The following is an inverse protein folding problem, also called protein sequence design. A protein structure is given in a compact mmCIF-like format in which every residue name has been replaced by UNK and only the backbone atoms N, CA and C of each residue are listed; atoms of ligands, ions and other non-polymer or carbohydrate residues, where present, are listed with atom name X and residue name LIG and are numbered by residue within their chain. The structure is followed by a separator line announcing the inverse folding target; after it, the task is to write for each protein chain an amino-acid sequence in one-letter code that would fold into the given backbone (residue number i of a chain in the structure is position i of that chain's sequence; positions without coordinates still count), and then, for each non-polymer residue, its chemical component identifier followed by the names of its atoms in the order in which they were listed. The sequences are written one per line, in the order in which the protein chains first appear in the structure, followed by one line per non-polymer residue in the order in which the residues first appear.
data_IF_056327082750
#
_entry.id   IF_056327082750
#
_cell.length_a   1.000
_cell.length_b   1.000
_cell.length_c   1.000
_cell.angle_alpha   90.00
_cell.angle_beta   90.00
_cell.angle_gamma   90.00
#
_symmetry.space_group_name_H-M   'P 1'
#
loop_
_entity.id
_entity.type
_entity.pdbx_description
1 polymer ?
#
# COMPACT_ATOMS: atom_id res chain seq x y z
N UNK A 1 5.86 8.78 -24.60
CA UNK A 1 4.32 8.61 -24.01
C UNK A 1 3.24 9.75 -24.63
N UNK A 2 2.11 9.25 -25.88
CA UNK A 2 0.80 10.48 -25.71
C UNK A 2 0.27 10.94 -24.28
N UNK A 3 0.26 12.40 -24.39
CA UNK A 3 -0.71 12.89 -23.47
C UNK A 3 -1.94 12.39 -23.82
N UNK A 4 -2.91 12.99 -22.37
CA UNK A 4 -4.05 12.67 -22.46
C UNK A 4 -4.52 13.45 -22.92
N UNK A 5 -5.58 13.37 -23.92
CA UNK A 5 -6.56 14.40 -24.92
C UNK A 5 -7.58 14.74 -24.42
N UNK A 6 -8.41 14.42 -23.17
CA UNK A 6 -9.36 14.18 -22.95
C UNK A 6 -9.64 13.74 -21.56
N UNK A 7 -10.98 14.11 -20.80
CA UNK A 7 -11.22 13.36 -19.47
C UNK A 7 -11.67 11.64 -19.49
N UNK A 8 -12.39 11.21 -20.78
CA UNK A 8 -12.94 10.29 -21.04
C UNK A 8 -11.84 9.33 -20.98
N UNK A 9 -10.71 9.43 -21.50
CA UNK A 9 -9.37 8.55 -21.48
C UNK A 9 -8.79 8.16 -20.17
N UNK A 10 -9.04 8.97 -18.79
CA UNK A 10 -9.16 8.68 -17.63
C UNK A 10 -10.20 7.85 -17.35
N UNK A 11 -11.57 7.64 -17.60
CA UNK A 11 -12.54 6.98 -16.89
C UNK A 11 -12.53 5.53 -17.74
N UNK A 12 -11.98 5.23 -19.21
CA UNK A 12 -11.66 4.37 -20.10
C UNK A 12 -10.48 3.26 -19.83
N UNK A 13 -9.60 4.01 -18.85
CA UNK A 13 -8.82 3.31 -18.02
C UNK A 13 -9.41 2.72 -16.88
N UNK A 14 -10.40 2.60 -16.25
CA UNK A 14 -11.57 1.84 -15.34
C UNK A 14 -11.85 0.89 -16.73
N UNK A 15 -12.70 1.47 -17.52
CA UNK A 15 -13.35 0.59 -18.09
C UNK A 15 -12.58 -0.22 -18.92
N UNK A 16 -11.56 -0.21 -19.26
CA UNK A 16 -10.43 -1.31 -19.65
C UNK A 16 -9.96 -2.41 -18.94
N UNK A 17 -10.11 -2.03 -17.38
CA UNK A 17 -9.63 -2.68 -16.52
C UNK A 17 -10.72 -3.98 -16.28
N UNK A 18 -11.45 -3.87 -16.71
CA UNK A 18 -12.46 -5.23 -16.39
C UNK A 18 -11.83 -6.29 -16.85
N UNK A 19 -12.38 -7.35 -15.78
CA UNK A 19 -12.07 -9.01 -16.38
C UNK A 19 -13.32 -9.73 -16.30
N UNK A 20 -13.28 -10.40 -17.30
CA UNK A 20 -14.29 -11.80 -17.46
C UNK A 20 -13.98 -12.48 -16.31
N UNK A 21 -15.21 -13.20 -15.44
CA UNK A 21 -15.35 -13.78 -14.36
C UNK A 21 -14.38 -14.87 -13.63
N UNK A 22 -14.11 -15.73 -14.78
CA UNK A 22 -13.32 -16.60 -15.16
C UNK A 22 -11.59 -16.28 -14.62
N UNK A 23 -11.48 -14.85 -15.29
CA UNK A 23 -10.19 -14.49 -14.82
C UNK A 23 -10.17 -13.70 -13.77
N UNK A 24 -10.75 -13.66 -12.54
CA UNK A 24 -10.56 -12.89 -11.62
C UNK A 24 -9.62 -13.66 -10.18
N UNK A 25 -8.88 -13.18 -9.89
CA UNK A 25 -7.84 -13.25 -8.87
C UNK A 25 -8.20 -12.68 -7.62
N UNK A 26 -7.71 -13.47 -6.44
CA UNK A 26 -7.48 -12.20 -5.68
C UNK A 26 -5.95 -12.22 -5.13
N UNK A 27 -5.48 -10.92 -5.35
CA UNK A 27 -4.23 -10.20 -4.67
C UNK A 27 -4.01 -10.20 -3.13
N UNK A 28 -2.73 -10.22 -2.46
CA UNK A 28 -2.58 -10.08 -1.02
C UNK A 28 -1.71 -9.47 -1.12
N UNK A 29 -1.26 -8.49 0.14
CA UNK A 29 -0.39 -7.72 0.19
C UNK A 29 -0.14 -7.75 1.62
N UNK A 30 0.75 -7.98 1.95
CA UNK A 30 1.57 -8.46 3.69
C UNK A 30 2.42 -7.50 4.04
N UNK A 31 2.41 -6.52 4.72
CA UNK A 31 3.05 -5.69 5.24
C UNK A 31 3.77 -6.02 7.04
N UNK A 32 5.03 -6.17 7.15
CA UNK A 32 5.41 -6.82 8.36
C UNK A 32 6.45 -5.61 8.95
N UNK A 33 6.74 -5.85 10.44
CA UNK A 33 7.70 -4.66 10.77
C UNK A 33 8.87 -5.70 11.51
N UNK A 34 10.33 -5.16 11.04
CA UNK A 34 10.87 -5.86 11.64
C UNK A 34 11.59 -5.00 12.98
N UNK A 35 12.14 -6.06 13.81
CA UNK A 35 13.01 -5.10 15.36
C UNK A 35 13.86 -6.42 15.42
N UNK A 36 14.49 -5.97 16.46
CA UNK A 36 15.65 -6.25 17.03
C UNK A 36 14.85 -7.32 18.03
N UNK A 37 15.39 -8.59 18.28
CA UNK A 37 15.07 -9.75 19.52
C UNK A 37 15.02 -8.89 20.77
N UNK A 38 15.92 -8.44 21.14
CA UNK A 38 16.28 -7.66 22.66
C UNK A 38 15.54 -6.94 23.01
N UNK A 39 15.14 -5.90 22.18
CA UNK A 39 15.46 -4.41 22.66
C UNK A 39 13.86 -4.48 22.17
N UNK A 40 13.21 -5.19 21.07
CA UNK A 40 12.28 -4.83 20.52
C UNK A 40 11.90 -3.81 19.48
N UNK A 41 12.88 -2.83 19.37
CA UNK A 41 13.31 -1.75 18.62
C UNK A 41 13.10 -2.02 16.92
N UNK A 42 12.56 -0.88 16.19
CA UNK A 42 12.64 -1.26 14.88
C UNK A 42 14.17 -1.99 14.42
N UNK A 43 14.77 -2.52 13.60
CA UNK A 43 15.91 -2.77 12.57
C UNK A 43 15.95 -1.65 11.75
N UNK A 44 16.67 -0.90 11.62
CA UNK A 44 17.18 0.20 10.57
C UNK A 44 16.89 -0.51 9.35
N UNK A 45 16.98 0.11 8.03
CA UNK A 45 17.61 -0.60 6.63
C UNK A 45 18.54 -0.46 6.79
N UNK A 46 19.95 0.29 6.42
CA UNK A 46 21.20 0.17 6.92
C UNK A 46 22.22 -1.05 7.72
N UNK A 47 22.90 -1.30 7.49
CA UNK A 47 24.05 -1.82 8.19
C UNK A 47 23.82 -3.71 8.15
N UNK A 48 24.37 -4.12 9.25
CA UNK A 48 24.96 -5.78 9.14
C UNK A 48 23.63 -6.30 9.71
N UNK A 49 22.91 -5.67 10.42
CA UNK A 49 21.59 -6.43 10.58
C UNK A 49 20.06 -5.67 9.97
N UNK A 50 20.39 -5.05 9.15
CA UNK A 50 19.03 -3.90 8.34
C UNK A 50 18.56 -4.91 7.47
N UNK A 51 17.35 -4.11 6.81
CA UNK A 51 16.42 -4.43 6.34
C UNK A 51 17.00 -4.57 4.54
N UNK A 52 18.44 -3.96 4.34
CA UNK A 52 18.65 -4.24 2.82
C UNK A 52 19.92 -5.55 3.41
N UNK A 53 20.45 -5.69 4.30
CA UNK A 53 21.20 -7.29 3.95
C UNK A 53 20.26 -8.42 4.60
N UNK A 54 18.80 -8.24 4.93
CA UNK A 54 17.93 -9.28 4.59
C UNK A 54 17.57 -9.68 3.05
N UNK A 55 17.36 -8.44 2.80
CA UNK A 55 16.67 -8.67 0.93
C UNK A 55 17.91 -9.44 0.23
N UNK A 56 19.41 -8.72 0.50
CA UNK A 56 20.67 -9.39 -0.36
C UNK A 56 20.22 -10.91 -0.04
N UNK A 57 20.20 -11.51 1.41
CA UNK A 57 20.56 -12.84 1.73
C UNK A 57 19.40 -13.58 1.07
N UNK A 58 18.00 -12.88 1.31
CA UNK A 58 16.88 -13.32 0.41
C UNK A 58 17.17 -13.87 -0.96
N UNK A 59 18.00 -12.52 -1.74
CA UNK A 59 18.39 -12.40 -3.32
C UNK A 59 19.16 -13.75 -3.33
N UNK A 60 20.26 -13.91 -2.45
CA UNK A 60 21.49 -15.27 -2.54
C UNK A 60 20.72 -16.64 -2.53
N UNK A 61 19.54 -16.61 -1.16
CA UNK A 61 19.72 -18.15 -1.06
C UNK A 61 18.47 -18.58 -1.40
N UNK A 62 17.49 -18.02 -1.84
CA UNK A 62 16.07 -18.10 -2.31
C UNK A 62 15.59 -17.30 -4.09
N UNK A 63 16.76 -17.45 -4.38
CA UNK A 63 16.34 -16.48 -5.96
C UNK A 63 15.84 -15.83 -6.44
N UNK A 64 15.33 -15.27 -5.75
CA UNK A 64 15.05 -13.51 -5.49
C UNK A 64 15.77 -12.62 -6.13
N UNK A 65 15.37 -12.02 -7.24
CA UNK A 65 15.93 -11.01 -8.50
C UNK A 65 15.86 -10.05 -7.75
N UNK A 66 17.15 -9.13 -7.29
CA UNK A 66 17.32 -7.55 -6.56
C UNK A 66 16.85 -6.75 -7.60
N UNK A 67 16.10 -5.81 -6.79
CA UNK A 67 16.18 -4.64 -7.67
C UNK A 67 16.80 -3.34 -6.91
N UNK A 68 17.75 -2.46 -7.39
CA UNK A 68 18.28 -1.30 -6.55
C UNK A 68 18.02 0.17 -7.48
N UNK A 69 18.17 0.48 -6.53
CA UNK A 69 17.99 2.46 -6.21
C UNK A 69 19.09 2.86 -5.60
N UNK A 70 19.87 3.52 -6.36
CA UNK A 70 21.14 4.19 -6.18
C UNK A 70 22.17 2.97 -5.58
N UNK A 71 22.80 1.83 -5.98
CA UNK A 71 23.31 1.36 -5.24
C UNK A 71 22.86 0.39 -4.10
N UNK A 72 21.73 0.22 -3.94
CA UNK A 72 21.17 -0.07 -2.71
C UNK A 72 20.06 -0.66 -2.96
N UNK A 73 19.59 -1.98 -2.59
CA UNK A 73 18.86 -3.15 -2.82
C UNK A 73 16.85 -2.67 -2.09
N UNK A 74 16.61 -2.43 -3.52
CA UNK A 74 15.25 -1.40 -2.72
C UNK A 74 14.01 -2.60 -2.71
N UNK A 75 14.32 -3.17 -3.51
CA UNK A 75 13.01 -4.65 -4.07
C UNK A 75 13.48 -5.63 -4.24
N UNK A 76 13.14 -7.08 -4.33
CA UNK A 76 12.91 -8.34 -4.50
C UNK A 76 12.25 -8.62 -5.93
N UNK A 77 12.09 -9.40 -6.69
CA UNK A 77 11.09 -10.26 -7.61
C UNK A 77 11.48 -11.73 -7.48
N UNK A 78 10.34 -12.05 -7.84
CA UNK A 78 10.36 -14.08 -8.19
C UNK A 78 8.92 -13.57 -8.79
N UNK A 79 8.98 -14.49 -9.63
CA UNK A 79 7.50 -14.76 -10.55
C UNK A 79 7.25 -13.52 -10.96
N UNK A 80 5.17 -13.56 -9.99
CA UNK A 80 4.71 -12.00 -10.25
C UNK A 80 4.66 -11.98 -8.89
N UNK A 81 5.33 -12.27 -7.81
CA UNK A 81 5.41 -12.02 -6.62
C UNK A 81 6.82 -11.06 -6.29
N UNK A 82 6.56 -9.82 -5.26
CA UNK A 82 7.24 -8.95 -4.95
C UNK A 82 7.68 -8.65 -3.53
N UNK A 83 8.66 -8.64 -3.20
CA UNK A 83 9.03 -8.03 -1.85
C UNK A 83 9.36 -6.26 -2.10
N UNK A 84 8.71 -5.52 -1.67
CA UNK A 84 8.79 -3.83 -1.40
C UNK A 84 9.27 -3.61 0.00
N UNK A 85 9.24 -2.20 0.28
CA UNK A 85 9.44 -1.90 1.48
C UNK A 85 9.33 0.14 1.26
N UNK A 86 8.46 -0.37 2.70
CA UNK A 86 7.68 0.93 3.20
C UNK A 86 8.93 1.80 3.98
N UNK A 87 8.53 3.28 3.96
CA UNK A 87 9.32 3.89 4.14
C UNK A 87 10.48 4.10 5.45
N UNK A 88 9.76 3.35 6.84
CA UNK A 88 10.05 3.04 8.17
C UNK A 88 10.69 1.46 8.06
N UNK A 89 10.95 1.07 6.68
CA UNK A 89 11.76 0.02 6.53
C UNK A 89 11.05 -1.64 6.67
N UNK A 90 9.53 -1.33 6.95
CA UNK A 90 8.51 -2.12 7.18
C UNK A 90 8.23 -3.36 5.52
N UNK A 91 8.75 -4.81 5.57
CA UNK A 91 8.59 -5.48 4.46
C UNK A 91 7.19 -5.91 3.91
N UNK A 92 7.21 -5.57 3.00
CA UNK A 92 5.91 -5.90 2.45
C UNK A 92 6.43 -7.09 1.25
N UNK A 93 5.10 -8.66 1.48
CA UNK A 93 4.83 -9.11 0.31
C UNK A 93 3.96 -8.84 -1.25
N UNK A 94 3.87 -8.16 -2.01
CA UNK A 94 2.80 -8.04 -2.53
C UNK A 94 2.89 -9.43 -3.55
N UNK A 95 1.98 -10.20 -3.40
CA UNK A 95 1.63 -11.91 -3.98
C UNK A 95 1.07 -12.15 -5.17
N UNK A 96 1.26 -13.03 -5.83
CA UNK A 96 1.04 -12.93 -6.96
C UNK A 96 -1.21 -13.43 -7.05
N UNK A 97 -1.21 -12.71 -8.16
CA UNK A 97 -2.61 -12.88 -8.31
C UNK A 97 -3.13 -14.44 -8.60
N UNK A 98 -3.80 -14.99 -7.04
CA UNK A 98 -4.62 -16.31 -7.03
C UNK A 98 -5.52 -16.51 -7.22
N UNK A 99 -6.35 -17.42 -7.89
CA UNK A 99 -7.39 -18.51 -8.02
C UNK A 99 -7.77 -18.28 -6.65
N UNK A 100 -7.07 -18.97 -5.35
CA UNK A 100 -7.92 -19.50 -4.35
C UNK A 100 -7.02 -18.58 -3.02
N UNK A 101 -7.75 -19.05 -1.94
CA UNK A 101 -6.84 -18.18 -0.59
C UNK A 101 -5.67 -19.60 -0.36
N UNK A 102 -6.19 -20.53 -0.49
CA UNK A 102 -5.01 -21.20 -0.39
C UNK A 102 -3.86 -21.28 -1.19
N UNK A 103 -3.57 -20.65 -2.76
CA UNK A 103 -2.48 -20.44 -3.22
C UNK A 103 -1.55 -19.36 -2.73
N UNK A 104 -2.66 -17.77 -2.23
CA UNK A 104 -2.17 -17.21 -1.55
C UNK A 104 -1.20 -17.78 -0.01
N UNK A 105 -2.19 -18.69 0.24
CA UNK A 105 -0.99 -18.92 2.10
C UNK A 105 0.09 -19.64 1.67
N UNK A 106 -0.05 -20.47 0.41
CA UNK A 106 1.59 -21.06 0.22
C UNK A 106 2.49 -20.28 0.15
N UNK A 107 2.05 -19.12 -1.29
CA UNK A 107 3.45 -18.14 -1.20
C UNK A 107 3.59 -17.91 0.04
N UNK A 108 2.58 -16.84 0.77
CA UNK A 108 2.96 -16.29 2.04
C UNK A 108 3.90 -17.35 2.44
N UNK A 109 3.93 -18.61 3.46
CA UNK A 109 4.43 -19.29 4.08
C UNK A 109 5.40 -19.73 3.79
N UNK A 110 5.70 -19.95 2.47
CA UNK A 110 7.10 -20.08 1.69
C UNK A 110 8.03 -18.70 2.05
N UNK A 111 7.34 -17.34 1.96
CA UNK A 111 7.70 -15.87 2.21
C UNK A 111 8.38 -16.20 3.85
N UNK A 112 7.52 -16.61 4.02
CA UNK A 112 7.69 -15.96 5.89
C UNK A 112 8.86 -17.12 6.47
N UNK A 113 8.92 -18.39 5.79
CA UNK A 113 9.88 -19.46 5.92
C UNK A 113 11.11 -19.16 5.36
N UNK A 114 11.42 -18.04 4.57
CA UNK A 114 12.69 -17.92 4.00
C UNK A 114 13.10 -16.76 4.81
N UNK A 115 12.41 -15.65 4.90
CA UNK A 115 12.71 -15.22 6.09
C UNK A 115 12.98 -14.97 7.29
N UNK A 116 12.30 -15.91 7.68
CA UNK A 116 12.67 -16.69 9.03
C UNK A 116 13.96 -17.01 9.28
N UNK A 117 14.34 -17.78 8.22
CA UNK A 117 15.38 -18.21 8.55
C UNK A 117 16.85 -17.61 8.19
N UNK A 118 16.74 -16.64 7.17
CA UNK A 118 17.45 -15.05 7.50
C UNK A 118 17.55 -14.65 8.65
N UNK A 119 16.29 -14.47 8.99
CA UNK A 119 16.18 -12.93 10.18
C UNK A 119 16.82 -13.72 11.45
N UNK A 120 16.78 -14.93 11.69
CA UNK A 120 17.02 -15.85 12.77
C UNK A 120 18.90 -15.97 13.09
N UNK A 121 19.79 -15.25 11.96
CA UNK A 121 21.15 -15.16 11.83
C UNK A 121 21.05 -14.25 12.20
N UNK A 122 20.52 -12.83 12.16
CA UNK A 122 20.76 -11.74 12.19
C UNK A 122 20.21 -11.03 13.40
N UNK A 123 19.18 -11.98 14.58
CA UNK A 123 18.93 -11.64 16.05
C UNK A 123 17.75 -10.82 15.74
N UNK A 124 16.95 -10.66 14.54
CA UNK A 124 15.94 -10.35 14.19
C UNK A 124 14.59 -10.83 13.99
N UNK A 125 13.36 -10.42 14.50
CA UNK A 125 12.03 -10.44 14.67
C UNK A 125 11.61 -10.13 13.23
N UNK A 126 10.53 -10.72 13.43
CA UNK A 126 9.65 -10.17 12.18
C UNK A 126 8.20 -10.10 13.13
N UNK A 127 7.15 -8.89 13.31
CA UNK A 127 5.54 -8.81 14.36
C UNK A 127 5.00 -8.50 12.92
N UNK A 128 3.75 -9.47 12.55
CA UNK A 128 2.45 -8.90 12.68
C UNK A 128 1.30 -8.25 13.41
N UNK A 129 1.87 -7.17 13.49
CA UNK A 129 0.97 -6.23 14.22
C UNK A 129 1.04 -4.63 12.90
N UNK A 130 0.01 -3.83 13.87
CA UNK A 130 -0.27 -3.09 12.63
C UNK A 130 0.46 -1.69 12.81
N UNK A 131 1.25 -1.36 14.14
CA UNK A 131 2.09 -0.75 14.42
C UNK A 131 3.27 -0.72 15.10
N UNK A 132 4.43 -0.09 15.01
CA UNK A 132 5.85 -0.53 15.71
C UNK A 132 5.41 0.13 17.05
N UNK A 133 5.29 -1.60 17.89
CA UNK A 133 5.11 -1.24 19.11
C UNK A 133 5.75 -0.38 20.21
N UNK A 134 7.20 -0.07 19.91
CA UNK A 134 8.59 0.27 20.96
C UNK A 134 9.03 1.53 20.51
N UNK A 135 9.66 2.02 19.40
CA UNK A 135 10.77 2.66 18.67
C UNK A 135 9.72 3.84 18.55
N UNK A 136 10.00 5.22 19.20
CA UNK A 136 9.43 6.29 18.67
C UNK A 136 9.89 6.92 17.66
N UNK A 137 9.01 7.66 16.81
CA UNK A 137 8.82 8.20 15.30
C UNK A 137 10.76 8.78 14.80
N UNK A 138 11.52 9.10 15.49
CA UNK A 138 12.89 9.68 15.23
C UNK A 138 13.75 8.80 15.62
N UNK A 139 13.31 7.40 16.01
CA UNK A 139 14.16 6.64 15.86
C UNK A 139 14.31 5.48 14.67
N UNK A 140 13.48 5.51 14.39
CA UNK A 140 12.88 4.98 12.92
C UNK A 140 13.71 5.25 11.78
N UNK A 141 14.70 4.72 11.09
CA UNK A 141 15.10 5.22 9.81
C UNK A 141 14.49 5.64 8.95
N UNK A 142 14.69 6.33 7.68
CA UNK A 142 13.98 6.13 6.73
C UNK A 142 14.26 5.62 5.79
N UNK A 143 13.61 4.91 5.05
CA UNK A 143 14.28 4.29 3.67
C UNK A 143 15.11 5.41 2.51
N UNK A 144 16.05 5.03 1.77
CA UNK A 144 16.34 6.07 0.94
C UNK A 144 16.26 6.04 -0.39
N UNK A 145 14.93 5.75 -0.37
CA UNK A 145 13.98 6.28 -1.67
C UNK A 145 13.56 7.78 -2.17
N UNK A 146 14.14 8.01 -3.32
CA UNK A 146 14.09 9.65 -3.68
C UNK A 146 12.62 9.79 -4.04
N UNK A 147 11.42 9.10 -4.01
CA UNK A 147 10.23 9.96 -3.89
C UNK A 147 9.69 9.96 -2.28
N UNK A 148 10.29 9.61 -1.15
CA UNK A 148 10.14 9.96 0.16
C UNK A 148 10.61 11.31 0.55
N UNK A 149 11.59 11.89 -0.67
CA UNK A 149 12.56 13.25 -0.52
C UNK A 149 11.23 14.07 -0.56
N UNK A 150 10.32 14.22 -1.63
CA UNK A 150 8.93 14.77 -1.81
C UNK A 150 7.62 14.29 -0.99
N UNK A 151 7.51 12.83 -0.51
CA UNK A 151 6.23 12.78 0.49
C UNK A 151 6.48 13.76 1.41
N UNK A 152 7.63 13.03 2.49
CA UNK A 152 7.85 13.35 3.47
C UNK A 152 7.78 14.84 4.14
N UNK A 153 8.25 15.87 3.48
CA UNK A 153 7.78 16.85 3.85
C UNK A 153 6.34 17.39 3.03
N UNK A 154 5.88 16.83 2.48
CA UNK A 154 4.29 17.19 2.35
C UNK A 154 3.79 16.58 3.51
N UNK A 155 3.89 15.33 3.75
CA UNK A 155 3.20 14.70 4.90
C UNK A 155 2.91 15.57 6.07
N UNK A 156 3.98 16.26 6.47
CA UNK A 156 3.75 17.51 8.14
C UNK A 156 2.83 18.51 7.65
N UNK A 157 2.47 18.81 6.32
CA UNK A 157 1.58 20.02 6.05
C UNK A 157 -0.06 19.87 5.94
N UNK A 158 -0.35 18.54 5.48
CA UNK A 158 -1.24 18.10 5.48
C UNK A 158 -2.32 17.17 6.47
N UNK A 159 -1.47 16.87 7.21
CA UNK A 159 -2.00 15.88 8.66
C UNK A 159 -0.54 15.73 9.74
N UNK A 160 -1.35 15.40 10.88
CA UNK A 160 -0.64 15.26 12.26
C UNK A 160 0.36 13.96 12.25
N UNK A 161 -0.30 12.93 11.69
CA UNK A 161 0.00 11.81 11.68
C UNK A 161 1.04 10.86 10.68
N UNK A 162 0.87 11.92 9.42
CA UNK A 162 1.03 11.50 8.35
C UNK A 162 2.79 9.80 8.50
N UNK A 163 3.83 11.00 9.30
CA UNK A 163 4.85 10.54 9.44
C UNK A 163 5.14 9.27 10.08
N UNK A 164 3.60 9.03 11.09
CA UNK A 164 3.83 8.00 11.57
C UNK A 164 2.87 6.55 10.80
N UNK A 165 1.98 7.32 9.75
CA UNK A 165 1.82 6.06 8.56
C UNK A 165 2.70 5.60 7.85
N UNK A 166 3.65 6.51 7.35
CA UNK A 166 4.66 5.79 6.79
C UNK A 166 5.80 4.94 7.40
N UNK A 167 6.39 5.57 8.39
CA UNK A 167 7.40 4.60 9.65
C UNK A 167 6.32 3.69 10.03
N UNK A 168 5.33 4.18 10.88
CA UNK A 168 5.40 2.71 12.00
C UNK A 168 4.06 1.86 11.66
N UNK A 169 3.79 2.24 10.54
CA UNK A 169 2.14 1.05 10.67
C UNK A 169 2.59 -0.01 9.76
N UNK A 170 1.63 -1.27 9.93
CA UNK A 170 2.06 -2.21 8.49
C UNK A 170 0.47 -2.85 8.87
N UNK A 171 -0.41 -2.84 7.16
CA UNK A 171 -0.95 -3.76 7.08
C UNK A 171 -1.17 -4.94 6.30
N UNK A 172 -2.28 -5.75 6.47
CA UNK A 172 -2.84 -6.40 5.23
C UNK A 172 -3.64 -5.67 4.46
N UNK A 173 -3.57 -6.71 3.21
CA UNK A 173 -4.71 -5.44 1.99
C UNK A 173 -5.23 -6.50 0.89
N UNK A 174 -6.57 -6.72 0.43
CA UNK A 174 -6.81 -7.30 -0.19
C UNK A 174 -6.65 -6.98 -1.17
N UNK A 175 -6.56 -7.75 -2.96
CA UNK A 175 -6.74 -7.12 -3.95
C UNK A 175 -8.08 -8.03 -4.69
N UNK A 176 -8.60 -7.16 -5.78
CA UNK A 176 -10.15 -7.87 -6.26
C UNK A 176 -10.28 -7.35 -7.62
N UNK A 177 -10.68 -7.88 -8.84
CA UNK A 177 -11.31 -7.78 -9.78
C UNK A 177 -12.67 -6.83 -9.93
N UNK A 178 -13.30 -6.69 -11.14
CA UNK A 178 -14.41 -6.47 -11.58
C UNK A 178 -14.61 -6.46 -12.75
N UNK A 179 -16.03 -7.22 -13.03
CA UNK A 179 -16.27 -6.94 -14.71
C UNK A 179 -16.41 -5.93 -15.75
N UNK A 180 -16.80 -5.03 -14.53
CA UNK A 180 -17.70 -3.51 -15.81
C UNK A 180 -17.80 -2.50 -14.38
N UNK A 181 -18.13 -1.15 -15.15
CA UNK A 181 -18.28 -0.57 -13.99
C UNK A 181 -19.40 -0.52 -12.84
N UNK A 182 -20.56 -1.27 -13.48
CA UNK A 182 -21.89 -1.82 -12.48
C UNK A 182 -21.04 -2.57 -11.61
N UNK A 183 -20.85 -3.73 -11.60
CA UNK A 183 -20.21 -4.61 -10.99
C UNK A 183 -18.91 -4.17 -9.59
N UNK A 184 -17.85 -2.77 -10.62
CA UNK A 184 -16.99 -2.35 -10.09
C UNK A 184 -17.76 -1.42 -8.56
N UNK A 185 -18.23 -0.83 -8.89
CA UNK A 185 -19.55 0.34 -7.97
C UNK A 185 -20.03 -0.61 -6.84
N UNK A 186 -21.12 -1.61 -7.07
CA UNK A 186 -21.38 -2.49 -6.15
C UNK A 186 -20.08 -2.70 -5.36
N UNK A 187 -18.81 -3.43 -5.78
CA UNK A 187 -18.27 -3.93 -4.95
C UNK A 187 -17.89 -2.65 -3.97
N UNK A 188 -17.61 -1.17 -4.54
CA UNK A 188 -16.66 -0.33 -4.11
C UNK A 188 -17.80 -0.12 -2.84
N UNK A 189 -18.91 0.46 -3.05
CA UNK A 189 -19.96 0.42 -1.91
C UNK A 189 -19.86 -0.44 -0.89
N UNK A 190 -20.05 -1.49 -1.41
CA UNK A 190 -20.05 -2.53 -0.25
C UNK A 190 -18.50 -2.76 0.52
N UNK A 191 -18.05 -2.16 -0.06
CA UNK A 191 -16.54 -2.60 0.80
C UNK A 191 -16.01 -1.40 1.55
N UNK A 192 -16.64 -0.23 0.89
CA UNK A 192 -16.80 0.72 1.92
C UNK A 192 -17.42 1.15 2.83
N UNK A 193 -18.75 0.50 2.95
CA UNK A 193 -19.23 0.22 4.19
C UNK A 193 -19.20 -0.65 4.91
N UNK A 194 -18.30 -1.76 4.59
CA UNK A 194 -17.39 -2.75 5.58
C UNK A 194 -16.30 -2.10 6.26
N UNK A 195 -15.46 -1.25 5.64
CA UNK A 195 -14.66 -0.67 5.85
C UNK A 195 -14.33 -0.57 7.60
N UNK A 196 -15.52 0.28 8.35
CA UNK A 196 -15.43 0.57 9.64
C UNK A 196 -15.03 -1.28 10.41
N UNK A 197 -16.16 -2.11 9.84
CA UNK A 197 -16.15 -3.53 10.46
C UNK A 197 -14.56 -4.16 10.34
N UNK A 198 -14.26 -3.75 9.21
CA UNK A 198 -12.63 -4.70 8.83
C UNK A 198 -12.07 -4.29 10.06
N UNK A 199 -11.95 -2.45 9.88
CA UNK A 199 -10.69 -1.87 11.02
C UNK A 199 -11.22 -2.29 12.73
N UNK A 200 -12.45 -2.51 12.88
CA UNK A 200 -12.92 -3.76 14.13
C UNK A 200 -12.26 -4.73 14.29
N UNK A 201 -12.37 -5.70 13.08
CA UNK A 201 -12.31 -7.29 13.58
C UNK A 201 -11.06 -7.26 13.81
N UNK A 202 -10.16 -6.45 12.77
CA UNK A 202 -8.63 -6.89 12.35
C UNK A 202 -8.07 -5.65 13.28
N UNK A 203 -8.21 -4.80 14.61
CA UNK A 203 -8.08 -4.21 15.15
C UNK A 203 -6.75 -5.02 16.29
N UNK A 204 -5.27 -4.66 15.80
CA UNK A 204 -4.10 -4.96 16.03
C UNK A 204 -2.94 -4.34 16.36
N UNK A 205 -3.44 -2.92 17.05
CA UNK A 205 -2.45 -1.86 17.15
C UNK A 205 -2.38 -1.25 18.52
N UNK A 206 -2.82 -1.90 19.71
CA UNK A 206 -3.06 -1.08 21.10
C UNK A 206 -1.38 -0.90 21.92
N UNK A 207 -0.69 -0.83 21.04
CA UNK A 207 0.70 -0.60 21.82
C UNK A 207 1.55 0.62 20.96
N UNK A 208 2.19 1.35 21.33
CA UNK A 208 3.36 2.22 20.67
C UNK A 208 3.69 2.77 21.69
N UNK A 209 5.57 3.38 21.57
CA UNK A 209 6.29 3.63 22.79
C UNK A 209 6.28 2.81 23.47
N UNK A 210 6.00 1.40 23.35
CA UNK A 210 6.30 1.21 24.87
C UNK A 210 5.59 0.93 25.81
N UNK A 211 4.27 1.59 25.27
CA UNK A 211 2.93 1.76 26.53
C UNK A 211 1.72 1.32 25.63
N UNK A 212 0.85 1.18 26.26
CA UNK A 212 -0.65 1.04 25.73
C UNK A 212 -0.89 2.55 24.91
N UNK A 213 -1.40 2.86 23.99
CA UNK A 213 -1.53 3.99 23.28
C UNK A 213 -3.45 4.60 23.20
N UNK A 214 -3.98 3.44 24.31
CA UNK A 214 -5.63 4.25 23.99
C UNK A 214 -6.97 3.40 23.20
N UNK A 215 -5.87 2.55 21.96
CA UNK A 215 -6.79 2.35 20.69
C UNK A 215 -6.75 0.97 21.14
N UNK A 216 -7.54 0.58 20.18
CA UNK A 216 -7.39 -1.02 19.49
C UNK A 216 -6.97 -1.64 18.09
N UNK A 217 -7.44 -0.16 17.22
CA UNK A 217 -5.91 0.00 16.04
C UNK A 217 -5.78 1.74 16.10
N UNK A 218 -4.44 1.49 16.44
CA UNK A 218 -4.11 3.22 16.22
C UNK A 218 -3.62 3.41 15.11
N UNK A 219 -3.33 2.45 14.14
CA UNK A 219 -3.13 2.46 12.62
C UNK A 219 -4.59 2.81 12.01
N UNK A 220 -5.65 2.92 12.11
CA UNK A 220 -6.86 3.27 11.74
C UNK A 220 -6.92 4.55 12.16
N UNK A 221 -6.81 4.76 13.33
CA UNK A 221 -6.86 6.64 14.11
C UNK A 221 -5.82 7.44 13.17
N UNK A 222 -4.62 6.72 13.00
CA UNK A 222 -3.09 7.16 12.38
C UNK A 222 -3.76 7.90 10.74
N UNK A 223 -4.63 7.12 10.22
CA UNK A 223 -4.96 7.46 8.64
C UNK A 223 -6.09 8.55 8.81
N UNK A 224 -6.98 8.59 9.81
CA UNK A 224 -7.61 9.81 10.15
C UNK A 224 -7.06 11.13 9.94
N UNK A 225 -5.66 10.98 10.33
CA UNK A 225 -4.98 12.19 10.80
C UNK A 225 -3.79 12.27 9.59
N UNK A 226 -4.01 11.46 8.83
CA UNK A 226 -2.70 11.55 7.88
C UNK A 226 -2.68 12.74 6.87
N UNK A 227 -3.85 12.33 5.69
CA UNK A 227 -4.06 13.70 5.00
C UNK A 227 -5.45 13.40 4.70
N UNK A 228 -6.52 14.53 4.96
CA UNK A 228 -7.88 15.06 4.54
C UNK A 228 -8.63 14.72 2.98
N UNK A 229 -7.26 14.90 1.95
CA UNK A 229 -7.64 15.14 0.33
C UNK A 229 -7.61 13.54 0.11
N UNK A 230 -6.86 12.82 0.67
CA UNK A 230 -6.59 11.11 -0.23
C UNK A 230 -6.95 10.05 0.68
N UNK A 231 -7.70 10.17 2.01
CA UNK A 231 -7.81 9.51 2.88
C UNK A 231 -9.10 9.10 3.45
N UNK A 232 -9.45 8.00 3.75
CA UNK A 232 -10.90 8.21 4.76
C UNK A 232 -12.02 7.12 3.63
N UNK A 233 -12.85 7.30 4.08
CA UNK A 233 -14.45 7.06 3.44
C UNK A 233 -14.87 8.20 2.19
N UNK A 234 -15.04 7.29 1.21
CA UNK A 234 -15.69 8.26 -0.03
C UNK A 234 -17.12 8.32 -0.09
N UNK A 235 -17.61 9.70 0.53
CA UNK A 235 -19.65 9.44 0.72
C UNK A 235 -19.95 9.21 -0.67
N UNK A 236 -19.33 9.31 -1.81
CA UNK A 236 -20.19 9.52 -3.33
C UNK A 236 -20.19 7.92 -3.79
N UNK A 237 -19.72 7.43 -3.03
CA UNK A 237 -19.60 5.46 -3.09
C UNK A 237 -21.11 5.34 -2.90
N UNK A 238 -21.78 6.18 -1.95
CA UNK A 238 -23.34 5.34 -1.68
C UNK A 238 -24.34 6.27 -2.49
N UNK A 239 -23.93 7.02 -3.09
CA UNK A 239 -24.62 7.73 -4.14
C UNK A 239 -25.35 6.69 -4.61
N UNK A 240 -27.05 6.74 -5.09
CA UNK A 240 -27.67 5.92 -6.20
C UNK A 240 -27.30 5.36 -7.55
N UNK A 241 -26.47 6.47 -8.26
CA UNK A 241 -25.66 7.14 -9.44
C UNK A 241 -24.38 6.97 -9.04
N UNK A 242 -23.77 6.26 -8.38
CA UNK A 242 -22.32 6.20 -8.48
C UNK A 242 -21.77 5.42 -9.58
N UNK A 243 -20.61 6.06 -9.96
CA UNK A 243 -19.88 5.33 -11.32
C UNK A 243 -18.31 5.87 -11.46
N UNK A 244 -17.70 5.64 -12.23
CA UNK A 244 -16.02 5.52 -12.53
C UNK A 244 -15.91 7.00 -12.72
N UNK A 245 -16.88 8.11 -13.16
CA UNK A 245 -17.02 9.47 -13.42
C UNK A 245 -16.47 10.47 -11.83
N UNK A 246 -16.79 9.60 -11.32
CA UNK A 246 -17.41 10.07 -9.50
C UNK A 246 -16.10 9.84 -8.88
N UNK A 247 -15.31 8.74 -9.19
CA UNK A 247 -14.23 8.13 -8.50
C UNK A 247 -13.00 9.22 -9.76
N UNK A 248 -12.90 9.49 -10.54
CA UNK A 248 -12.28 9.87 -11.36
C UNK A 248 -12.27 11.29 -10.65
N UNK A 249 -13.23 12.37 -11.17
CA UNK A 249 -13.39 13.35 -10.18
C UNK A 249 -12.63 13.70 -9.11
N UNK A 250 -13.07 13.03 -7.94
CA UNK A 250 -11.97 12.84 -6.96
C UNK A 250 -10.90 12.75 -7.07
N UNK A 251 -10.40 11.40 -7.94
CA UNK A 251 -9.28 11.35 -8.18
C UNK A 251 -8.15 12.91 -8.78
N UNK A 252 -8.93 13.44 -9.55
CA UNK A 252 -8.39 14.76 -10.19
C UNK A 252 -8.46 16.27 -9.50
N UNK A 253 -9.08 15.73 -8.07
CA UNK A 253 -8.92 16.88 -7.27
C UNK A 253 -7.84 16.51 -6.17
N UNK A 254 -7.50 15.53 -5.93
CA UNK A 254 -6.80 14.72 -5.08
C UNK A 254 -5.14 15.84 -5.62
N UNK A 255 -4.58 16.48 -4.45
CA UNK A 255 -3.10 17.00 -5.13
C UNK A 255 -1.65 15.74 -5.26
N UNK A 256 -1.54 15.83 -6.03
CA UNK A 256 -0.36 15.19 -6.23
C UNK A 256 0.97 15.03 -5.47
N UNK A 257 1.65 14.04 -5.72
CA UNK A 257 2.68 13.90 -5.12
C UNK A 257 4.05 14.39 -6.41
N UNK A 258 4.10 13.72 -7.47
CA UNK A 258 5.02 13.62 -8.25
C UNK A 258 4.67 12.73 -9.51
N UNK A 259 5.35 13.33 -10.74
CA UNK A 259 5.57 12.59 -11.62
C UNK A 259 6.86 12.41 -12.11
N UNK A 260 7.23 10.90 -12.92
CA UNK A 260 8.52 10.41 -13.62
C UNK A 260 8.81 10.54 -14.39
N UNK A 261 10.01 11.04 -14.64
CA UNK A 261 10.36 11.69 -16.68
C UNK A 261 12.25 10.99 -16.12
N UNK A 262 12.32 10.46 -17.23
CA UNK A 262 13.40 9.79 -17.49
C UNK A 262 14.56 9.67 -16.06
N UNK A 263 13.15 8.50 -15.36
CA UNK A 263 14.36 7.83 -14.35
C UNK A 263 14.08 8.94 -13.13
N UNK A 264 13.70 10.14 -12.98
CA UNK A 264 13.24 11.14 -12.17
C UNK A 264 12.12 11.96 -11.61
N UNK A 265 12.04 11.81 -10.29
CA UNK A 265 10.90 12.17 -9.82
C UNK A 265 10.73 14.22 -10.04
N UNK A 266 9.97 14.48 -10.65
CA UNK A 266 9.44 15.94 -10.51
C UNK A 266 8.09 16.31 -9.88
N UNK A 267 8.44 17.21 -8.86
CA UNK A 267 7.62 17.45 -7.31
C UNK A 267 6.71 18.34 -8.28
N UNK A 268 5.21 17.53 -7.60
CA UNK A 268 4.33 18.23 -7.87
C UNK A 268 3.58 17.99 -6.84
N UNK A 269 3.78 18.28 -5.46
CA UNK A 269 3.45 18.27 -4.39
C UNK A 269 2.36 19.57 -3.95
N UNK A 270 1.10 19.36 -3.63
CA UNK A 270 -0.19 19.80 -3.77
C UNK A 270 -0.62 20.84 -4.76
N UNK A 271 -0.39 19.98 -6.25
CA UNK A 271 -1.09 20.56 -7.55
C UNK A 271 -1.97 19.37 -7.63
N UNK A 272 -3.53 19.37 -7.64
CA UNK A 272 -4.23 18.88 -8.02
C UNK A 272 -3.83 18.15 -9.10
N UNK A 273 -3.92 16.86 -9.81
CA UNK A 273 -3.89 16.39 -11.06
C UNK A 273 -4.53 16.90 -12.23
N UNK A 274 -5.72 17.44 -12.14
CA UNK A 274 -6.68 18.55 -13.03
C UNK A 274 -6.07 19.81 -13.45
N UNK A 275 -5.19 20.18 -12.31
CA UNK A 275 -4.48 21.29 -12.93
C UNK A 275 -3.04 21.15 -13.93
N UNK A 276 -2.51 19.95 -13.26
CA UNK A 276 -1.51 19.12 -14.30
C UNK A 276 -1.94 18.67 -15.38
N UNK A 277 -3.68 17.96 -15.99
CA UNK A 277 -3.81 17.63 -17.07
C UNK A 277 -4.61 18.59 -17.83
N UNK A 278 -4.72 20.12 -17.47
CA UNK A 278 -5.25 21.03 -18.26
C UNK A 278 -4.04 22.00 -18.84
N UNK A 279 -3.17 22.38 -17.44
CA UNK A 279 -2.14 22.74 -18.15
C UNK A 279 -0.34 22.49 -18.34
N UNK A 280 -0.28 21.14 -18.10
CA UNK A 280 0.87 20.48 -17.76
C UNK A 280 2.03 21.25 -16.71
N UNK A 281 3.68 21.00 -16.32
CA UNK A 281 4.49 21.35 -15.84
C UNK A 281 5.12 21.44 -16.38
N UNK A 282 6.26 22.55 -16.03
CA UNK A 282 7.64 22.64 -16.87
C UNK A 282 7.62 21.83 -18.50
N UNK A 283 6.55 22.37 -19.25
CA UNK A 283 6.58 21.61 -20.30
C UNK A 283 6.06 19.99 -20.39
N UNK A 284 6.04 19.05 -19.65
CA UNK A 284 5.38 18.10 -19.03
C UNK A 284 3.58 17.86 -19.40
N UNK A 285 3.55 17.38 -19.93
CA UNK A 285 1.91 17.17 -20.50
C UNK A 285 1.32 15.81 -19.68
N UNK A 286 0.34 15.37 -18.70
CA UNK A 286 -0.10 14.31 -18.23
C UNK A 286 -0.26 13.31 -19.26
N UNK A 287 0.14 11.85 -18.57
CA UNK A 287 0.27 10.86 -19.45
C UNK A 287 -0.75 9.88 -18.74
N UNK A 288 -0.95 8.69 -19.53
CA UNK A 288 -1.91 7.49 -18.69
C UNK A 288 -0.81 6.91 -17.71
N UNK A 289 0.26 7.30 -17.50
CA UNK A 289 1.27 6.48 -16.78
C UNK A 289 1.24 7.34 -15.87
N UNK A 290 0.94 8.49 -15.73
CA UNK A 290 1.16 9.55 -14.64
C UNK A 290 -0.68 9.47 -13.98
N UNK A 291 -1.47 9.28 -14.72
CA UNK A 291 -2.55 8.97 -14.06
C UNK A 291 -2.55 7.25 -13.15
N UNK A 292 -1.86 6.56 -13.36
CA UNK A 292 -1.64 5.19 -13.31
C UNK A 292 -0.71 5.30 -12.11
N UNK A 293 0.31 6.30 -12.04
CA UNK A 293 0.68 6.46 -10.50
C UNK A 293 0.35 7.35 -9.65
N UNK A 294 0.02 8.20 -9.88
CA UNK A 294 -1.08 9.25 -9.16
C UNK A 294 -2.41 8.78 -8.70
N UNK A 295 -2.80 7.51 -8.89
CA UNK A 295 -3.76 6.77 -8.38
C UNK A 295 -3.47 5.97 -7.08
N UNK A 296 -1.74 5.57 -7.04
CA UNK A 296 -1.13 4.61 -6.36
C UNK A 296 -1.22 5.47 -5.11
N UNK A 297 -0.73 6.88 -5.17
CA UNK A 297 -0.99 7.73 -4.02
C UNK A 297 -2.08 8.05 -3.12
N UNK A 298 -3.34 8.08 -3.92
CA UNK A 298 -4.59 7.91 -2.63
C UNK A 298 -4.83 6.64 -2.15
N UNK A 299 -5.04 7.20 -0.96
CA UNK A 299 -5.26 6.18 0.42
C UNK A 299 -6.90 6.49 0.78
N UNK A 300 -7.70 6.29 0.19
CA UNK A 300 -8.88 5.75 0.64
C UNK A 300 -9.50 4.86 1.65
N UNK A 301 -10.44 4.14 1.97
CA UNK A 301 -10.47 2.76 3.17
C UNK A 301 -10.65 1.68 1.77
N UNK A 302 -10.74 1.85 0.50
CA UNK A 302 -11.09 0.84 -0.74
C UNK A 302 -10.47 1.97 -1.80
N UNK A 303 -9.50 1.71 -2.43
CA UNK A 303 -8.74 2.10 -3.70
C UNK A 303 -9.23 1.78 -4.70
N UNK A 304 -9.55 2.44 -6.16
CA UNK A 304 -10.15 1.81 -7.21
C UNK A 304 -8.37 2.25 -8.36
N UNK A 305 -7.73 1.20 -8.78
CA UNK A 305 -6.93 1.11 -9.96
C UNK A 305 -7.64 0.46 -11.31
N UNK A 306 -6.68 -0.52 -11.66
CA UNK A 306 -7.27 -1.86 -12.62
C UNK A 306 -7.57 -2.55 -11.67
N UNK A 307 -7.77 -2.59 -10.84
CA UNK A 307 -8.42 -3.55 -9.96
C UNK A 307 -8.94 -2.82 -8.56
N UNK A 308 -9.57 -3.59 -7.57
CA UNK A 308 -10.04 -2.90 -5.81
C UNK A 308 -9.25 -3.28 -4.95
N UNK A 309 -8.56 -2.51 -4.24
CA UNK A 309 -7.63 -2.69 -3.10
C UNK A 309 -8.72 -2.52 -1.57
N UNK A 310 -8.51 -3.80 -0.67
CA UNK A 310 -9.40 -3.15 0.46
C UNK A 310 -8.15 -3.53 1.52
N UNK A 311 -7.99 -1.87 2.42
CA UNK A 311 -6.84 -1.44 2.88
C UNK A 311 -7.50 -1.15 4.57
N UNK A 312 -8.34 -1.16 5.17
CA UNK A 312 -8.76 -1.07 6.06
C UNK A 312 -8.18 -1.50 7.63
N UNK A 313 -7.30 -3.31 7.57
CA UNK A 313 -6.88 -4.06 8.02
C UNK A 313 -5.45 -3.87 8.89
N UNK A 314 -5.17 -3.47 10.01
CA UNK A 314 -3.67 -4.03 10.53
C UNK A 314 -3.02 -5.25 10.01
N UNK A 315 -2.18 -5.02 10.11
CA UNK A 315 -1.24 -6.51 10.02
C UNK A 315 -1.61 -7.14 10.92
N UNK A 316 -1.37 -8.75 10.70
CA UNK A 316 -1.87 -9.37 11.36
C UNK A 316 -0.99 -10.97 11.73
N UNK A 317 -0.78 -11.23 12.99
CA UNK A 317 -0.01 -12.66 13.00
C UNK A 317 -0.09 -13.62 11.95
N UNK A 318 1.27 -14.00 11.59
CA UNK A 318 1.12 -15.43 9.91
C UNK A 318 -0.15 -16.15 10.35
N UNK A 319 -0.65 -16.48 10.90
CA UNK A 319 -2.06 -17.51 11.31
C UNK A 319 -2.89 -17.13 10.99
N UNK A 320 -3.37 -15.65 10.86
CA UNK A 320 -4.38 -14.85 10.08
C UNK A 320 -4.16 -13.97 9.20
N UNK A 321 -3.30 -14.04 8.82
CA UNK A 321 -2.87 -13.12 7.29
C UNK A 321 -3.98 -13.66 5.84
N UNK A 322 -4.44 -14.70 6.10
CA UNK A 322 -4.96 -15.31 5.23
C UNK A 322 -6.67 -14.57 5.15
N UNK A 323 -6.71 -14.19 6.42
CA UNK A 323 -8.15 -14.21 6.70
C UNK A 323 -9.17 -12.38 6.32
N UNK A 324 -8.19 -11.53 6.41
CA UNK A 324 -8.80 -10.44 5.13
C UNK A 324 -9.47 -10.78 3.80
N UNK A 325 -8.02 -11.44 3.00
CA UNK A 325 -8.34 -11.81 1.88
C UNK A 325 -9.66 -12.76 1.29
N UNK A 326 -9.92 -13.68 2.40
CA UNK A 326 -10.45 -14.61 2.53
C UNK A 326 -12.27 -14.11 2.78
N UNK A 327 -12.33 -13.41 3.97
CA UNK A 327 -13.30 -12.32 4.22
C UNK A 327 -13.78 -11.70 2.49
N UNK A 328 -13.55 -10.80 2.37
CA UNK A 328 -13.21 -9.91 1.04
C UNK A 328 -13.67 -10.73 -0.42
N UNK A 329 -12.85 -11.73 -0.28
CA UNK A 329 -13.40 -12.64 -1.66
C UNK A 329 -14.95 -13.54 -1.66
N UNK A 330 -14.75 -13.59 -0.50
CA UNK A 330 -15.98 -14.49 -0.28
C UNK A 330 -17.53 -13.17 -0.26
N UNK A 331 -17.07 -12.24 0.24
CA UNK A 331 -18.66 -11.44 0.13
C UNK A 331 -18.23 -10.54 -1.21
N UNK A 332 -17.14 -10.19 -2.29
CA UNK A 332 -17.20 -9.31 -3.12
C UNK A 332 -17.33 -10.38 -4.28
N UNK A 333 -17.11 -11.86 -4.77
CA UNK A 333 -17.24 -12.14 -5.79
C UNK A 333 -18.15 -13.52 -5.64
N UNK A 334 -19.29 -13.21 -4.41
CA UNK A 334 -20.05 -13.90 -4.68
C UNK A 334 -21.17 -13.13 -5.22
#
# INVERSE_FOLDING_TARGET
MSPIRNKEELEEFFHSSGKPRQRWRVGTEYEKIGIERRSAKAIPYSGPRGVETILKALAEEYNWQPQEEDGHVMALGRGNAQITLEPGGQIELSGEPCESIHCSQAEFTQHIRELLEVAERLDVVFLGLGIQPVSSLPEIEWLPKKRYRIMAPYMQKVGTMGHRMMKQTATVQANIDFSDEKDAMAKFRTAMGLSPLITAIFANSPISEGKLNGYKSFRGHIWTKTDKDRCGLLPFAFSSDVSFAHYVEYALDVPMYFIVRDGSYVDLSGTPFRRFLDHGHQGHYATIEDWDLHLTTLFPEVRIKRYMEIRSADSQPPEFMPALPALIKGVLYD
#
